data_IF_290754185903
#
_entry.id   IF_290754185903
#
_cell.length_a   1.000
_cell.length_b   1.000
_cell.length_c   1.000
_cell.angle_alpha   90.00
_cell.angle_beta   90.00
_cell.angle_gamma   90.00
#
_symmetry.space_group_name_H-M   'P 1'
#
loop_
_entity.id
_entity.type
_entity.pdbx_description
1 polymer ?
#
# COMPACT_ATOMS: atom_id res chain seq x y z
N UNK A 1 -11.51 -0.52 11.84
CA UNK A 1 -10.58 -0.47 10.90
C UNK A 1 -10.83 -0.52 9.90
N UNK A 2 -11.11 0.53 8.59
CA UNK A 2 -12.22 0.79 7.94
C UNK A 2 -11.40 -0.49 6.51
N UNK A 3 -11.83 -1.56 6.24
CA UNK A 3 -11.43 -2.77 5.11
C UNK A 3 -11.34 -1.95 3.95
N UNK A 4 -12.38 -1.05 3.70
CA UNK A 4 -12.22 -0.05 2.52
C UNK A 4 -10.41 0.10 2.71
N UNK A 5 -10.22 0.85 3.40
CA UNK A 5 -8.46 1.21 3.19
C UNK A 5 -7.70 0.38 2.87
N UNK A 6 -7.40 -0.48 3.80
CA UNK A 6 -6.62 -1.72 3.43
C UNK A 6 -6.74 -2.83 2.40
N UNK A 7 -8.10 -2.45 1.33
CA UNK A 7 -8.57 -2.98 0.18
C UNK A 7 -7.70 -2.30 -0.96
N UNK A 8 -8.21 -0.38 -0.56
CA UNK A 8 -7.85 0.28 -1.49
C UNK A 8 -5.67 0.36 -0.95
N UNK A 9 -5.51 0.32 -0.44
CA UNK A 9 -3.53 0.08 0.20
C UNK A 9 -3.04 -1.09 -0.83
N UNK A 10 -3.51 -1.88 -0.58
CA UNK A 10 -3.52 -3.58 -1.29
C UNK A 10 -3.76 -3.31 -2.78
N UNK A 11 -4.20 -2.57 -3.05
CA UNK A 11 -5.24 -2.36 -4.46
C UNK A 11 -3.81 -1.64 -5.31
N UNK A 12 -3.32 -0.37 -4.73
CA UNK A 12 -2.34 -0.10 -5.26
C UNK A 12 -1.16 -0.49 -5.11
N UNK A 13 -0.90 -1.07 -3.95
CA UNK A 13 0.28 -1.66 -4.48
C UNK A 13 0.84 -3.28 -5.11
N UNK A 14 -0.62 -3.44 -5.50
CA UNK A 14 -1.12 -4.61 -6.87
C UNK A 14 -0.75 -3.68 -8.15
N UNK A 15 -1.15 -2.92 -8.30
CA UNK A 15 -1.00 -2.55 -9.47
C UNK A 15 0.54 -1.34 -9.41
N UNK A 16 1.44 -1.41 -8.91
CA UNK A 16 3.05 -1.59 -8.64
C UNK A 16 3.40 -2.76 -8.57
N UNK A 17 3.10 -3.59 -8.05
CA UNK A 17 3.90 -4.85 -8.85
C UNK A 17 3.92 -5.13 -9.80
N UNK A 18 2.15 -5.25 -10.31
CA UNK A 18 1.41 -5.47 -12.02
C UNK A 18 2.34 -4.80 -13.02
N UNK A 19 2.86 -3.59 -12.84
CA UNK A 19 3.54 -3.00 -13.59
C UNK A 19 5.16 -3.56 -13.69
N UNK A 20 5.75 -3.76 -12.41
CA UNK A 20 6.73 -3.95 -12.65
C UNK A 20 6.76 -5.76 -13.29
N UNK A 21 5.83 -6.25 -13.13
CA UNK A 21 5.90 -7.64 -13.89
C UNK A 21 5.58 -7.73 -15.31
N UNK A 22 4.97 -6.63 -16.10
CA UNK A 22 4.76 -6.31 -17.17
C UNK A 22 5.74 -5.66 -17.98
N UNK A 23 6.81 -4.83 -16.72
CA UNK A 23 7.63 -4.24 -17.60
C UNK A 23 9.01 -5.04 -18.06
N UNK A 24 9.06 -6.45 -16.73
CA UNK A 24 10.39 -7.43 -17.14
C UNK A 24 9.60 -8.25 -17.85
N UNK A 25 8.44 -8.31 -18.66
CA UNK A 25 7.80 -9.53 -19.11
C UNK A 25 6.79 -10.88 -18.29
N UNK A 26 7.04 -10.43 -17.39
CA UNK A 26 6.98 -11.67 -16.08
C UNK A 26 5.38 -12.26 -16.26
N UNK A 27 4.62 -13.05 -17.17
CA UNK A 27 3.22 -13.39 -16.96
C UNK A 27 2.63 -13.70 -15.77
N UNK A 28 3.43 -14.24 -14.56
CA UNK A 28 3.27 -15.00 -13.49
C UNK A 28 1.49 -14.66 -12.66
N UNK A 29 1.24 -13.81 -12.89
CA UNK A 29 0.19 -13.46 -12.17
C UNK A 29 -0.53 -12.67 -12.99
N UNK A 30 -0.49 -13.12 -14.66
CA UNK A 30 -1.53 -12.21 -15.70
C UNK A 30 -1.97 -14.13 -16.83
N UNK A 31 -2.78 -14.79 -16.34
CA UNK A 31 -2.83 -16.09 -16.95
C UNK A 31 -2.94 -16.39 -18.69
N UNK A 32 -3.99 -15.15 -18.54
CA UNK A 32 -4.54 -14.66 -20.25
C UNK A 32 -3.41 -14.70 -21.17
N UNK A 33 -2.60 -13.79 -20.58
CA UNK A 33 -1.05 -13.22 -21.20
C UNK A 33 -0.02 -14.67 -21.24
N UNK A 34 0.30 -15.13 -20.37
CA UNK A 34 0.72 -16.13 -19.93
C UNK A 34 0.57 -17.87 -21.13
N UNK A 35 -0.63 -18.22 -20.98
CA UNK A 35 -1.54 -18.97 -21.97
C UNK A 35 -0.96 -17.98 -23.57
N UNK A 36 -1.26 -16.97 -23.79
CA UNK A 36 -1.02 -16.00 -25.40
C UNK A 36 0.61 -16.43 -25.59
N UNK A 37 1.17 -16.17 -24.55
CA UNK A 37 3.20 -16.85 -24.46
C UNK A 37 3.58 -17.61 -25.07
N UNK A 38 2.64 -18.79 -24.27
CA UNK A 38 2.69 -20.02 -24.55
C UNK A 38 2.13 -20.54 -25.73
N UNK A 39 0.88 -20.17 -26.33
CA UNK A 39 0.50 -20.62 -27.40
C UNK A 39 1.31 -19.83 -28.72
N UNK A 40 1.72 -18.41 -28.87
CA UNK A 40 2.64 -17.82 -30.04
C UNK A 40 4.00 -17.37 -29.85
N UNK A 41 5.21 -18.07 -29.04
CA UNK A 41 6.18 -18.24 -28.42
C UNK A 41 7.16 -16.73 -29.43
N UNK A 42 6.73 -16.73 -30.32
CA UNK A 42 7.43 -16.41 -31.50
C UNK A 42 6.54 -14.71 -31.67
N UNK A 43 5.62 -14.59 -31.25
CA UNK A 43 4.62 -13.46 -31.67
C UNK A 43 5.29 -11.99 -30.81
N UNK A 44 5.28 -10.84 -31.56
CA UNK A 44 6.06 -9.79 -30.84
C UNK A 44 5.17 -9.37 -29.84
N UNK A 45 5.10 -9.42 -29.04
CA UNK A 45 4.19 -8.35 -28.06
C UNK A 45 4.87 -7.42 -27.33
N UNK A 46 6.14 -6.64 -27.87
CA UNK A 46 6.31 -6.05 -27.14
C UNK A 46 5.69 -4.47 -26.57
N UNK A 47 4.88 -4.05 -28.01
CA UNK A 47 4.06 -2.72 -28.36
C UNK A 47 2.55 -3.14 -27.42
N UNK A 48 2.33 -4.40 -27.07
CA UNK A 48 1.16 -4.74 -26.36
C UNK A 48 1.41 -4.34 -24.44
N UNK A 49 2.80 -4.81 -24.36
CA UNK A 49 3.29 -5.19 -22.87
C UNK A 49 3.42 -3.45 -22.65
N UNK A 50 4.48 -2.86 -23.46
CA UNK A 50 4.25 -1.58 -22.94
C UNK A 50 3.04 -0.37 -22.82
N UNK A 51 1.83 -0.63 -23.62
CA UNK A 51 0.41 -0.41 -23.21
C UNK A 51 -0.08 -1.04 -22.31
N UNK A 52 -0.08 -2.32 -22.04
CA UNK A 52 -0.59 -2.33 -20.65
C UNK A 52 0.32 -1.92 -19.88
N UNK A 53 1.68 -1.37 -19.42
CA UNK A 53 1.99 -1.19 -18.26
C UNK A 53 1.52 0.36 -18.39
N UNK A 54 1.59 1.17 -19.26
CA UNK A 54 1.18 2.23 -19.45
C UNK A 54 -0.54 2.60 -18.98
N UNK A 55 -0.85 1.67 -19.27
CA UNK A 55 -2.85 1.62 -18.36
C UNK A 55 -2.47 1.40 -17.29
N UNK A 56 -1.85 0.74 -16.42
CA UNK A 56 -1.31 0.57 -14.97
C UNK A 56 -0.95 1.36 -14.55
N UNK A 57 0.07 2.41 -15.05
CA UNK A 57 0.79 3.57 -14.38
C UNK A 57 -0.39 4.61 -14.55
N UNK A 58 -0.83 4.94 -15.35
CA UNK A 58 -1.99 5.99 -15.20
C UNK A 58 -3.34 5.58 -14.07
N UNK A 59 -3.89 4.46 -14.36
CA UNK A 59 -4.58 3.88 -12.88
C UNK A 59 -4.09 4.05 -11.71
N UNK A 60 -2.80 3.71 -11.43
CA UNK A 60 -1.94 3.69 -10.13
C UNK A 60 -1.56 5.44 -10.06
N UNK A 61 -1.27 6.37 -10.98
CA UNK A 61 -1.49 7.72 -10.92
C UNK A 61 -2.97 8.37 -10.66
N UNK A 62 -3.99 8.09 -10.96
CA UNK A 62 -5.15 8.29 -10.80
C UNK A 62 -5.61 8.02 -9.13
N UNK A 63 -5.04 7.01 -8.76
CA UNK A 63 -5.96 6.32 -7.73
C UNK A 63 -4.85 7.18 -6.50
N UNK A 64 -3.80 7.72 -6.95
CA UNK A 64 -3.01 7.90 -5.74
C UNK A 64 -2.98 10.10 -5.80
N UNK A 65 -3.78 10.36 -6.63
CA UNK A 65 -4.49 11.69 -6.91
C UNK A 65 -5.45 11.40 -6.49
N UNK A 66 -6.71 10.45 -6.51
CA UNK A 66 -7.39 10.67 -5.62
C UNK A 66 -8.09 10.22 -4.35
N UNK A 67 -6.96 9.74 -3.78
CA UNK A 67 -6.48 9.25 -2.60
C UNK A 67 -5.50 10.14 -1.92
N UNK A 68 -5.37 11.11 -2.39
CA UNK A 68 -3.76 11.83 -2.02
C UNK A 68 -3.87 12.03 -0.32
N UNK A 69 -5.02 12.25 -0.18
CA UNK A 69 -5.37 12.82 1.57
C UNK A 69 -5.08 11.28 2.08
N UNK A 70 -5.56 10.31 2.31
CA UNK A 70 -6.08 8.83 2.29
C UNK A 70 -4.45 8.98 3.44
N UNK A 71 -3.15 9.43 3.17
CA UNK A 71 -2.19 9.38 3.51
C UNK A 71 -1.62 10.18 4.84
N UNK A 72 -2.44 11.45 5.06
CA UNK A 72 -3.08 12.26 6.44
C UNK A 72 -3.63 10.88 7.12
N UNK A 73 -4.88 10.26 6.69
CA UNK A 73 -5.85 9.72 7.41
C UNK A 73 -5.25 8.35 7.87
N UNK A 74 -3.91 7.86 7.22
CA UNK A 74 -3.30 6.80 7.59
C UNK A 74 -2.54 6.93 8.52
N UNK A 75 -1.75 8.27 8.86
CA UNK A 75 -0.63 8.56 9.84
C UNK A 75 -1.65 8.61 10.93
N UNK A 76 -3.15 9.55 10.80
CA UNK A 76 -4.03 9.63 12.06
C UNK A 76 -4.49 8.19 12.48
N UNK A 77 -4.70 6.97 11.84
CA UNK A 77 -5.16 5.60 12.03
C UNK A 77 -4.09 4.59 12.53
N UNK A 78 -3.06 5.00 12.33
CA UNK A 78 -1.72 4.32 12.94
C UNK A 78 -1.42 5.01 14.20
N UNK A 79 -1.45 6.77 14.60
CA UNK A 79 -1.56 7.05 15.75
C UNK A 79 -2.20 6.26 16.41
N UNK A 80 -3.37 6.49 16.18
CA UNK A 80 -4.96 5.58 17.39
C UNK A 80 -4.63 3.80 17.55
N UNK A 81 -4.02 3.62 16.09
CA UNK A 81 -4.68 2.23 16.33
C UNK A 81 -3.19 0.87 16.66
N UNK A 82 -2.27 1.89 16.77
CA UNK A 82 -1.02 1.09 17.29
C UNK A 82 -0.04 2.58 18.20
N UNK A 83 -0.45 2.94 19.42
CA UNK A 83 0.04 4.18 19.60
C UNK A 83 1.63 4.21 20.15
N UNK A 84 1.48 2.54 20.60
CA UNK A 84 2.78 2.63 21.47
C UNK A 84 4.24 1.94 20.20
N UNK A 85 3.95 1.76 18.52
CA UNK A 85 4.79 1.50 17.55
C UNK A 85 4.92 2.49 16.83
N UNK A 86 4.40 3.76 17.23
CA UNK A 86 3.90 4.96 16.22
C UNK A 86 5.62 5.70 16.80
N UNK A 87 6.38 6.24 15.61
CA UNK A 87 7.55 7.14 15.64
C UNK A 87 6.93 8.27 15.74
N UNK A 88 7.21 8.62 17.26
CA UNK A 88 6.81 10.02 17.94
C UNK A 88 7.60 11.38 16.80
N UNK A 89 8.40 11.26 15.88
CA UNK A 89 8.80 12.31 15.32
C UNK A 89 7.94 12.36 13.65
N UNK A 90 7.25 11.52 13.48
CA UNK A 90 6.43 11.46 12.01
C UNK A 90 5.11 11.50 12.63
N UNK A 91 4.45 11.76 13.90
CA UNK A 91 3.03 12.72 14.17
C UNK A 91 3.13 14.57 14.14
N UNK A 92 2.45 14.75 14.33
CA UNK A 92 2.15 16.30 14.33
C UNK A 92 2.17 16.86 15.74
N UNK A 93 3.12 18.00 15.27
CA UNK A 93 4.22 18.72 16.28
C UNK A 93 3.53 19.11 17.92
N UNK A 94 2.14 18.89 17.88
CA UNK A 94 1.34 19.42 19.19
C UNK A 94 0.61 18.11 19.45
N UNK A 95 0.85 17.07 19.66
CA UNK A 95 1.15 15.50 19.93
C UNK A 95 2.49 14.77 20.10
N UNK A 96 3.66 15.35 19.97
CA UNK A 96 4.41 14.64 20.14
C UNK A 96 5.00 14.30 21.13
N UNK A 97 5.11 15.48 22.48
CA UNK A 97 5.23 15.35 23.88
C UNK A 97 4.17 14.04 24.06
N UNK A 98 2.89 14.61 24.06
CA UNK A 98 1.91 13.92 24.33
C UNK A 98 2.17 12.25 24.47
N UNK A 99 2.56 12.25 23.25
CA UNK A 99 3.13 10.62 22.62
C UNK A 99 4.16 10.36 23.23
N UNK A 100 4.94 10.79 23.37
CA UNK A 100 6.21 10.50 24.49
C UNK A 100 6.07 10.01 25.12
N UNK A 101 5.21 10.94 26.42
CA UNK A 101 4.70 10.83 27.76
C UNK A 101 3.93 9.60 27.96
N UNK A 102 2.67 9.35 26.93
CA UNK A 102 2.21 8.21 26.72
C UNK A 102 2.79 6.89 26.42
N UNK A 103 3.58 6.77 26.00
CA UNK A 103 4.49 5.80 25.02
C UNK A 103 5.38 4.96 26.34
N UNK A 104 5.83 5.88 27.35
CA UNK A 104 7.00 5.71 28.40
C UNK A 104 6.01 5.57 29.40
N UNK A 105 4.64 5.25 29.82
CA UNK A 105 4.06 4.87 30.36
C UNK A 105 3.67 3.33 30.68
N UNK A 106 4.53 2.53 31.39
CA UNK A 106 4.66 1.29 31.34
C UNK A 106 3.15 0.73 32.33
N UNK A 107 2.64 1.42 32.33
CA UNK A 107 1.27 0.99 33.23
C UNK A 107 0.12 0.80 31.98
N UNK A 108 0.25 2.27 30.71
CA UNK A 108 -1.07 2.30 29.89
C UNK A 108 -0.41 0.95 28.75
N UNK A 109 1.04 0.60 29.05
CA UNK A 109 1.65 0.08 27.68
C UNK A 109 1.28 -1.49 27.89
N UNK A 110 0.88 -2.14 29.33
CA UNK A 110 -0.11 -3.36 29.61
C UNK A 110 -0.90 -3.04 29.86
N UNK A 111 -1.97 -2.31 29.92
CA UNK A 111 -3.22 -2.44 29.83
C UNK A 111 -3.50 -2.38 28.01
N UNK A 112 -2.83 -1.51 27.19
CA UNK A 112 -2.97 -1.58 25.58
C UNK A 112 -2.29 -3.08 25.35
N UNK A 113 -1.84 -4.15 25.83
CA UNK A 113 -1.45 -5.13 25.44
C UNK A 113 -2.38 -5.94 25.70
N UNK A 114 -2.80 -6.06 26.92
CA UNK A 114 -3.70 -6.53 27.45
C UNK A 114 -5.04 -6.74 26.70
N UNK A 115 -5.22 -5.59 26.28
CA UNK A 115 -6.83 -5.14 24.73
C UNK A 115 -6.91 -5.55 23.76
N UNK A 116 -5.73 -5.78 23.38
CA UNK A 116 -4.77 -6.22 21.93
C UNK A 116 -4.91 -7.72 21.82
N UNK A 117 -5.02 -8.43 23.16
CA UNK A 117 -4.69 -9.56 22.90
C UNK A 117 -6.37 -10.75 22.58
#
# INVERSE_FOLDING_TARGET
MSHLYAHMKAFCVKLGLFETKLRSFNAAHFPALSEIKSAFPKADLSAKKEKYASVITSLLTEFNQHFQDFSVIEKQIKLFSTPFLVDAEEVEESMQLELIEMQCDDSLKSQHQLLSS
#
